data_IF_877225353002
#
_entry.id   IF_877225353002
#
_cell.length_a   1.000
_cell.length_b   1.000
_cell.length_c   1.000
_cell.angle_alpha   90.00
_cell.angle_beta   90.00
_cell.angle_gamma   90.00
#
_symmetry.space_group_name_H-M   'P 1'
#
loop_
_entity.id
_entity.type
_entity.pdbx_description
1 polymer ?
#
# COMPACT_ATOMS: atom_id res chain seq x y z
N UNK A 1 27.13 -37.85 -114.12
CA UNK A 1 27.36 -38.85 -114.46
C UNK A 1 27.48 -39.62 -113.44
N UNK A 2 27.02 -41.16 -113.01
CA UNK A 2 27.17 -42.56 -112.60
C UNK A 2 27.22 -42.50 -111.51
N UNK A 3 26.50 -43.05 -110.57
CA UNK A 3 26.64 -44.40 -110.40
C UNK A 3 27.65 -44.79 -109.18
N UNK A 4 27.29 -45.47 -107.98
CA UNK A 4 26.16 -47.11 -108.19
C UNK A 4 26.26 -47.10 -106.40
N UNK A 5 24.46 -47.83 -106.08
CA UNK A 5 24.48 -49.29 -105.74
C UNK A 5 25.88 -49.55 -105.30
N UNK A 6 24.88 -50.06 -103.92
CA UNK A 6 25.08 -51.67 -102.92
C UNK A 6 24.18 -51.58 -101.74
N UNK A 7 23.33 -52.41 -101.70
CA UNK A 7 22.98 -52.89 -100.40
C UNK A 7 23.65 -54.22 -100.16
N UNK A 8 23.06 -55.29 -98.83
CA UNK A 8 22.91 -54.79 -97.48
C UNK A 8 23.92 -56.00 -96.86
N UNK A 9 23.83 -55.51 -95.08
CA UNK A 9 23.79 -56.58 -94.64
C UNK A 9 23.02 -56.47 -93.23
N UNK A 10 22.12 -57.60 -93.10
CA UNK A 10 21.48 -57.78 -91.63
C UNK A 10 22.26 -58.44 -90.53
N UNK A 11 22.81 -57.44 -89.69
CA UNK A 11 22.74 -57.98 -88.26
C UNK A 11 22.23 -58.16 -87.22
N UNK A 12 21.71 -59.03 -86.78
CA UNK A 12 20.84 -60.17 -86.51
C UNK A 12 20.41 -59.11 -84.81
N UNK A 13 19.15 -58.72 -84.15
CA UNK A 13 18.79 -58.32 -82.66
C UNK A 13 19.42 -58.84 -81.96
N UNK A 14 20.04 -57.88 -80.86
CA UNK A 14 19.99 -58.68 -79.44
C UNK A 14 18.45 -58.04 -78.61
N UNK A 15 17.29 -58.64 -78.18
CA UNK A 15 16.47 -58.10 -77.91
C UNK A 15 16.73 -58.48 -76.44
N UNK A 16 17.39 -57.35 -76.04
CA UNK A 16 17.42 -57.00 -73.99
C UNK A 16 15.95 -57.74 -74.05
N UNK A 17 15.57 -58.57 -73.21
CA UNK A 17 14.51 -58.59 -72.27
C UNK A 17 14.79 -57.42 -71.35
N UNK A 18 12.96 -57.19 -70.77
CA UNK A 18 12.73 -56.20 -69.88
C UNK A 18 13.00 -57.03 -68.71
N UNK A 19 14.41 -56.65 -67.70
CA UNK A 19 14.37 -57.29 -66.47
C UNK A 19 12.54 -57.21 -65.64
N UNK A 20 12.13 -58.41 -65.59
CA UNK A 20 10.95 -58.44 -64.77
C UNK A 20 10.99 -57.87 -63.16
N UNK A 21 10.69 -56.51 -63.23
CA UNK A 21 10.60 -55.92 -61.73
C UNK A 21 9.79 -57.05 -60.39
N UNK A 22 10.90 -57.85 -59.58
CA UNK A 22 10.00 -58.66 -58.69
C UNK A 22 8.73 -58.00 -57.92
N UNK A 23 7.58 -58.30 -57.89
CA UNK A 23 6.41 -57.40 -57.52
C UNK A 23 6.66 -57.25 -56.53
N UNK A 24 6.93 -58.69 -55.49
CA UNK A 24 7.06 -59.01 -53.90
C UNK A 24 8.12 -58.14 -53.27
N UNK A 25 9.05 -57.33 -53.87
CA UNK A 25 9.69 -56.63 -53.24
C UNK A 25 9.10 -55.53 -52.85
N UNK A 26 8.50 -54.70 -53.76
CA UNK A 26 7.47 -53.13 -53.66
C UNK A 26 6.53 -53.11 -53.01
N UNK A 27 6.05 -54.59 -52.86
CA UNK A 27 5.10 -54.81 -51.69
C UNK A 27 5.19 -54.99 -49.92
N UNK A 28 6.53 -55.58 -49.83
CA UNK A 28 7.46 -55.24 -48.68
C UNK A 28 7.69 -54.15 -48.29
N UNK A 29 8.00 -53.48 -49.18
CA UNK A 29 8.45 -51.80 -49.09
C UNK A 29 7.02 -50.69 -48.63
N UNK A 30 6.27 -51.09 -49.68
CA UNK A 30 5.01 -50.72 -49.46
C UNK A 30 4.02 -50.67 -47.87
N UNK A 31 4.09 -52.07 -47.12
CA UNK A 31 4.11 -52.60 -46.33
C UNK A 31 4.53 -51.71 -45.34
N UNK A 32 5.61 -51.93 -44.85
CA UNK A 32 6.91 -51.54 -43.93
C UNK A 32 6.71 -50.24 -43.84
N UNK A 33 6.29 -49.24 -45.66
CA UNK A 33 5.99 -47.91 -45.36
C UNK A 33 4.60 -47.28 -44.55
N UNK A 34 3.80 -48.26 -44.90
CA UNK A 34 2.21 -48.20 -43.98
C UNK A 34 2.20 -48.67 -42.62
N UNK A 35 3.27 -49.20 -42.12
CA UNK A 35 3.22 -49.51 -40.72
C UNK A 35 4.27 -48.59 -39.80
N UNK A 36 4.94 -47.99 -40.59
CA UNK A 36 5.83 -47.09 -39.74
C UNK A 36 5.13 -45.75 -39.93
N UNK A 37 3.87 -45.02 -40.81
CA UNK A 37 3.26 -44.02 -40.62
C UNK A 37 1.98 -44.49 -39.57
N UNK A 38 1.41 -45.49 -39.50
CA UNK A 38 0.98 -46.05 -38.39
C UNK A 38 1.34 -46.11 -37.20
N UNK A 39 2.28 -46.19 -36.89
CA UNK A 39 2.93 -46.18 -35.83
C UNK A 39 3.16 -45.02 -35.51
N UNK A 40 3.68 -44.37 -36.29
CA UNK A 40 4.07 -42.17 -36.44
C UNK A 40 2.50 -42.18 -35.42
N UNK A 41 1.13 -42.30 -36.30
CA UNK A 41 0.07 -42.07 -36.38
C UNK A 41 -0.16 -42.27 -35.12
N UNK A 42 -0.29 -43.36 -34.68
CA UNK A 42 -0.69 -44.14 -33.26
C UNK A 42 0.20 -43.02 -31.91
N UNK A 43 1.32 -43.39 -32.08
CA UNK A 43 2.75 -42.09 -30.89
C UNK A 43 1.86 -40.37 -31.17
N UNK A 44 1.54 -40.18 -32.06
CA UNK A 44 1.04 -38.78 -32.63
C UNK A 44 -0.62 -38.50 -31.65
N UNK A 45 -1.25 -40.15 -31.83
CA UNK A 45 -2.55 -39.99 -31.28
C UNK A 45 -2.30 -39.76 -29.43
N UNK A 46 -1.49 -40.53 -29.21
CA UNK A 46 -1.20 -41.03 -27.98
C UNK A 46 -0.53 -39.68 -27.09
N UNK A 47 0.20 -39.03 -27.89
CA UNK A 47 1.08 -37.40 -26.79
C UNK A 47 -0.16 -36.80 -27.20
N UNK A 48 -1.04 -35.96 -28.26
CA UNK A 48 -2.12 -35.28 -28.22
C UNK A 48 -3.03 -36.11 -26.70
N UNK A 49 -3.59 -37.08 -26.38
CA UNK A 49 -4.11 -38.19 -25.68
C UNK A 49 -3.48 -37.63 -24.23
N UNK A 50 -2.55 -37.96 -23.88
CA UNK A 50 -1.76 -37.18 -22.49
C UNK A 50 -1.73 -35.71 -22.71
N UNK A 51 -1.12 -35.09 -23.83
CA UNK A 51 -1.24 -33.41 -23.51
C UNK A 51 -2.70 -32.93 -23.21
N UNK A 52 -3.58 -33.48 -24.14
CA UNK A 52 -5.12 -33.53 -23.65
C UNK A 52 -5.99 -33.70 -22.36
N UNK A 53 -5.17 -34.63 -21.70
CA UNK A 53 -5.42 -35.29 -20.03
C UNK A 53 -4.79 -34.25 -19.32
N UNK A 54 -3.80 -33.88 -19.42
CA UNK A 54 -2.71 -32.58 -18.80
C UNK A 54 -3.44 -31.82 -18.85
N UNK A 55 -3.64 -31.30 -20.06
CA UNK A 55 -4.04 -30.17 -19.60
C UNK A 55 -5.71 -29.81 -19.20
N UNK A 56 -6.71 -31.34 -19.13
CA UNK A 56 -7.60 -31.19 -18.29
C UNK A 56 -7.32 -31.00 -16.90
N UNK A 57 -6.55 -32.01 -16.53
CA UNK A 57 -6.18 -32.04 -15.29
C UNK A 57 -5.54 -30.66 -14.48
N UNK A 58 -5.09 -29.87 -15.27
CA UNK A 58 -4.60 -28.50 -15.35
C UNK A 58 -5.94 -27.29 -14.81
N UNK A 59 -6.76 -27.69 -16.14
CA UNK A 59 -7.74 -26.76 -15.86
C UNK A 59 -8.58 -27.34 -14.64
N UNK A 60 -8.94 -28.53 -14.40
CA UNK A 60 -9.99 -29.39 -13.46
C UNK A 60 -9.05 -28.74 -11.60
N UNK A 61 -7.91 -28.56 -11.72
CA UNK A 61 -7.42 -28.17 -10.89
C UNK A 61 -7.39 -26.63 -10.24
N UNK A 62 -7.42 -26.10 -11.28
CA UNK A 62 -7.54 -24.40 -11.15
C UNK A 62 -8.68 -23.94 -10.86
N UNK A 63 -10.38 -24.96 -11.81
CA UNK A 63 -11.20 -24.66 -11.51
C UNK A 63 -11.65 -25.31 -9.78
N UNK A 64 -11.01 -26.42 -9.56
CA UNK A 64 -11.02 -26.89 -8.22
C UNK A 64 -11.05 -26.03 -7.27
N UNK A 65 -9.46 -25.49 -7.26
CA UNK A 65 -8.90 -24.32 -6.20
C UNK A 65 -10.01 -23.45 -6.11
N UNK A 66 -10.62 -22.32 -7.41
CA UNK A 66 -11.67 -21.46 -7.48
C UNK A 66 -13.20 -22.15 -6.33
N UNK A 67 -13.29 -23.20 -6.13
CA UNK A 67 -14.60 -23.33 -5.77
C UNK A 67 -14.68 -23.02 -4.47
N UNK A 68 -15.94 -22.97 -3.75
CA UNK A 68 -16.05 -22.03 -2.87
C UNK A 68 -15.40 -23.18 -1.18
N UNK A 69 -15.29 -24.16 -1.57
CA UNK A 69 -14.25 -25.23 -0.87
C UNK A 69 -13.10 -24.91 -0.28
N UNK A 70 -12.37 -24.24 -1.17
CA UNK A 70 -10.78 -23.35 -0.77
C UNK A 70 -11.36 -21.78 -0.87
N UNK A 71 -12.46 -21.43 -0.01
CA UNK A 71 -13.03 -20.16 0.07
C UNK A 71 -12.44 -19.26 1.70
N UNK A 72 -12.34 -17.94 1.44
CA UNK A 72 -11.96 -17.29 2.45
C UNK A 72 -12.82 -17.53 3.68
N UNK A 73 -12.29 -17.99 5.07
CA UNK A 73 -12.70 -18.54 6.09
C UNK A 73 -12.89 -17.34 7.06
N UNK A 74 -12.39 -16.63 7.27
CA UNK A 74 -12.16 -15.50 8.53
C UNK A 74 -10.92 -14.44 7.74
N UNK A 75 -11.10 -13.68 8.27
CA UNK A 75 -10.41 -12.19 8.17
C UNK A 75 -10.26 -11.61 9.81
N UNK A 76 -9.20 -11.57 9.92
CA UNK A 76 -8.59 -11.23 11.42
C UNK A 76 -7.76 -9.27 10.99
N UNK A 77 -8.25 -8.32 11.70
CA UNK A 77 -8.17 -7.58 11.47
C UNK A 77 -7.22 -7.00 13.03
N UNK A 78 -6.19 -6.46 12.54
CA UNK A 78 -5.33 -6.30 14.41
C UNK A 78 -4.59 -4.59 13.98
N UNK A 79 -4.48 -4.00 15.49
CA UNK A 79 -3.56 -2.59 15.43
C UNK A 79 -4.54 -1.50 14.88
N UNK A 80 -5.63 -1.81 15.50
CA UNK A 80 -6.76 -1.02 15.24
C UNK A 80 -7.25 -0.64 16.71
N UNK A 81 -7.61 1.04 17.16
CA UNK A 81 -7.69 1.61 18.43
C UNK A 81 -9.14 2.47 18.57
N UNK A 82 -9.27 2.95 17.24
CA UNK A 82 -10.43 3.95 16.97
C UNK A 82 -11.22 3.48 16.12
N UNK A 83 -9.96 3.16 14.68
CA UNK A 83 -10.85 2.74 13.83
C UNK A 83 -11.93 1.50 13.65
N UNK A 84 -12.79 1.13 13.41
CA UNK A 84 -13.98 -0.14 13.52
C UNK A 84 -13.33 -1.03 12.77
N UNK A 85 -13.09 -2.11 13.24
CA UNK A 85 -13.19 -3.35 12.24
C UNK A 85 -13.78 -3.40 10.53
N UNK A 86 -15.38 -2.77 11.43
CA UNK A 86 -15.86 -3.29 10.32
C UNK A 86 -16.02 -1.90 8.64
N UNK A 87 -15.27 -1.51 9.13
CA UNK A 87 -14.67 -0.06 8.37
C UNK A 87 -13.72 -0.30 7.71
N UNK A 88 -12.77 -1.12 8.55
CA UNK A 88 -11.80 -1.94 7.67
C UNK A 88 -12.30 -2.74 6.65
N UNK A 89 -12.84 -3.40 7.24
CA UNK A 89 -13.44 -4.79 6.29
C UNK A 89 -14.31 -4.41 4.94
N UNK A 90 -14.79 -3.80 5.44
CA UNK A 90 -15.70 -2.58 4.09
C UNK A 90 -14.94 -1.81 3.54
N UNK A 91 -13.53 -1.22 3.51
CA UNK A 91 -12.83 -1.14 2.68
C UNK A 91 -11.48 -1.95 1.99
N UNK A 92 -11.68 -3.20 2.90
CA UNK A 92 -11.07 -4.00 2.03
C UNK A 92 -11.65 -4.99 1.00
N UNK A 93 -13.23 -4.44 1.11
CA UNK A 93 -13.79 -5.27 0.32
C UNK A 93 -13.89 -7.14 -0.17
N UNK A 94 -13.79 -7.52 1.05
CA UNK A 94 -13.35 -8.68 1.14
C UNK A 94 -14.96 -9.83 1.67
N UNK A 95 -15.12 -10.81 0.69
CA UNK A 95 -16.44 -11.50 1.65
C UNK A 95 -15.80 -13.03 1.81
N UNK A 96 -16.57 -13.65 3.05
CA UNK A 96 -16.70 -14.85 3.23
C UNK A 96 -17.25 -15.68 1.96
N UNK A 97 -16.20 -16.71 1.44
CA UNK A 97 -16.28 -17.70 0.83
C UNK A 97 -16.05 -17.33 -0.59
N UNK A 98 -15.13 -16.01 -0.86
CA UNK A 98 -14.52 -15.61 -2.08
C UNK A 98 -13.17 -16.64 -2.17
N UNK A 99 -12.90 -17.17 -3.43
CA UNK A 99 -11.60 -17.89 -3.78
C UNK A 99 -10.43 -17.37 -3.18
N UNK A 100 -9.99 -18.17 -1.79
CA UNK A 100 -8.92 -17.61 -1.23
C UNK A 100 -7.57 -17.22 -1.80
N UNK A 101 -7.07 -18.28 -3.05
CA UNK A 101 -5.83 -18.26 -3.93
C UNK A 101 -6.01 -17.40 -4.63
N UNK A 102 -6.92 -17.05 -5.34
CA UNK A 102 -7.45 -15.59 -6.29
C UNK A 102 -7.60 -14.40 -5.70
N UNK A 103 -7.25 -13.96 -4.47
CA UNK A 103 -7.03 -12.79 -3.82
C UNK A 103 -5.98 -11.81 -4.23
N UNK A 104 -6.26 -10.83 -4.32
CA UNK A 104 -5.54 -9.61 -5.03
C UNK A 104 -4.93 -9.06 -3.99
N UNK A 105 -4.19 -9.28 -2.72
CA UNK A 105 -3.46 -8.81 -1.49
C UNK A 105 -3.19 -7.66 -2.03
N UNK A 106 -2.39 -6.96 -2.79
CA UNK A 106 -2.33 -5.69 -3.14
C UNK A 106 -3.32 -4.94 -3.43
N UNK A 107 -4.45 -5.02 -3.78
CA UNK A 107 -5.22 -4.33 -3.81
C UNK A 107 -6.32 -4.28 -2.99
N UNK A 108 -6.33 -5.36 -2.13
CA UNK A 108 -7.02 -5.07 -0.60
C UNK A 108 -5.83 -3.92 0.47
N UNK A 109 -4.61 -4.05 0.26
CA UNK A 109 -3.77 -3.01 1.07
C UNK A 109 -4.11 -1.96 0.55
N UNK A 110 -3.90 -1.74 -1.03
CA UNK A 110 -4.71 -0.03 -1.60
C UNK A 110 -5.67 0.23 -0.87
N UNK A 111 -6.89 -0.23 -0.92
CA UNK A 111 -7.97 -0.17 -0.74
C UNK A 111 -8.10 0.65 1.11
N UNK A 112 -7.63 -0.87 1.49
CA UNK A 112 -7.29 -0.58 3.15
C UNK A 112 -6.30 0.76 3.74
N UNK A 113 -5.39 1.13 2.48
CA UNK A 113 -4.25 2.24 2.77
C UNK A 113 -5.05 3.52 2.63
N UNK A 114 -6.19 3.53 1.91
CA UNK A 114 -6.80 4.63 1.33
C UNK A 114 -7.75 5.55 2.41
N UNK A 115 -7.58 4.73 3.47
CA UNK A 115 -8.68 5.10 4.55
C UNK A 115 -7.64 6.24 5.51
N UNK A 116 -8.46 7.73 5.61
CA UNK A 116 -7.24 8.90 5.83
C UNK A 116 -7.01 8.48 7.33
N UNK A 117 -7.71 7.69 8.31
CA UNK A 117 -7.01 7.26 9.51
C UNK A 117 -6.51 5.95 9.55
N UNK A 118 -5.62 5.37 8.41
CA UNK A 118 -4.50 4.33 8.43
C UNK A 118 -3.50 5.41 8.07
N UNK A 119 -2.12 4.73 8.75
CA UNK A 119 -0.97 5.68 8.01
C UNK A 119 -0.26 4.20 7.19
N UNK A 120 -0.31 3.27 7.13
CA UNK A 120 -0.17 2.04 6.31
C UNK A 120 -0.68 0.74 7.00
N UNK A 121 -1.19 -0.15 5.78
CA UNK A 121 -1.75 -1.08 5.91
C UNK A 121 -0.93 -2.57 4.91
N UNK A 122 -0.77 -3.64 6.38
CA UNK A 122 -0.51 -5.13 5.96
C UNK A 122 -1.31 -6.06 5.22
N UNK A 123 -1.22 -6.74 4.31
CA UNK A 123 -2.35 -7.85 4.03
C UNK A 123 -1.10 -9.13 4.30
N UNK A 124 -1.14 -10.23 4.78
CA UNK A 124 -0.65 -11.24 4.44
C UNK A 124 -2.13 -12.56 4.46
N UNK A 125 -1.89 -13.36 3.96
CA UNK A 125 -2.54 -15.01 3.66
C UNK A 125 -2.13 -15.40 5.29
N UNK A 126 -3.10 -15.98 5.87
CA UNK A 126 -3.22 -16.73 7.23
C UNK A 126 -3.57 -18.18 6.69
N UNK A 127 -2.86 -19.18 6.72
CA UNK A 127 -3.13 -20.36 6.16
C UNK A 127 -4.27 -21.15 7.41
N UNK A 128 -5.03 -21.97 6.61
CA UNK A 128 -5.20 -22.66 5.68
C UNK A 128 -5.98 -21.58 4.45
N UNK A 129 -7.06 -20.75 5.21
CA UNK A 129 -7.57 -20.42 4.53
C UNK A 129 -8.44 -18.71 5.19
N UNK A 130 -7.12 -18.38 5.80
CA UNK A 130 -7.85 -16.95 6.65
C UNK A 130 -6.99 -15.59 5.89
N UNK A 131 -7.32 -14.58 6.17
CA UNK A 131 -6.72 -13.11 5.82
C UNK A 131 -6.53 -12.32 7.05
N UNK A 132 -5.22 -12.31 7.42
CA UNK A 132 -4.70 -11.45 8.38
C UNK A 132 -4.50 -9.71 7.57
N UNK A 133 -5.20 -8.81 8.37
CA UNK A 133 -5.11 -7.16 7.98
C UNK A 133 -4.54 -6.37 8.93
N UNK A 134 -3.24 -6.08 8.73
CA UNK A 134 -2.32 -5.43 10.32
C UNK A 134 -2.73 -3.88 9.71
N UNK A 135 -2.99 -3.08 10.60
CA UNK A 135 -3.23 -1.59 10.31
C UNK A 135 -2.68 -0.82 11.29
N UNK A 136 -2.03 -0.26 10.57
CA UNK A 136 -1.25 1.18 11.65
C UNK A 136 -1.80 2.25 11.70
N UNK A 137 -2.44 2.48 12.74
CA UNK A 137 -3.55 3.91 12.50
C UNK A 137 -2.62 5.38 12.42
N UNK A 138 -3.24 6.56 11.68
CA UNK A 138 -2.56 7.59 11.60
C UNK A 138 -3.23 8.63 13.23
N UNK A 139 -2.74 8.34 13.97
CA UNK A 139 -2.89 9.39 15.62
C UNK A 139 -3.79 10.65 14.96
N UNK A 140 -4.67 11.70 15.12
CA UNK A 140 -4.55 13.16 15.28
C UNK A 140 -3.92 13.73 16.07
N UNK A 141 -3.24 14.88 15.81
CA UNK A 141 -2.43 15.68 16.75
C UNK A 141 -2.51 17.16 17.19
N UNK A 142 -3.69 16.99 16.51
CA UNK A 142 -4.65 18.64 15.89
C UNK A 142 -5.81 18.68 15.72
N UNK A 143 -6.51 19.53 16.45
CA UNK A 143 -7.83 20.01 15.82
C UNK A 143 -7.83 21.54 14.85
N UNK A 144 -8.12 21.88 13.75
CA UNK A 144 -8.72 22.64 12.85
C UNK A 144 -9.90 23.55 13.04
N UNK A 145 -10.28 24.74 13.18
CA UNK A 145 -11.51 24.97 13.26
C UNK A 145 -12.16 25.53 12.00
N UNK A 146 -13.12 25.43 10.77
CA UNK A 146 -13.18 25.68 9.79
C UNK A 146 -14.63 26.09 10.01
N UNK A 147 -15.87 27.35 10.13
CA UNK A 147 -16.79 27.45 10.39
C UNK A 147 -17.23 26.66 12.12
N UNK A 148 -17.98 26.18 11.61
CA UNK A 148 -18.72 25.37 12.56
C UNK A 148 -18.24 23.66 12.87
N UNK A 149 -17.35 23.73 12.42
CA UNK A 149 -16.92 21.86 11.83
C UNK A 149 -15.34 22.23 12.49
N UNK A 150 -14.81 21.50 13.46
CA UNK A 150 -13.42 20.81 13.48
C UNK A 150 -12.91 19.94 12.73
N UNK A 151 -11.91 20.05 12.34
CA UNK A 151 -11.23 19.04 11.33
C UNK A 151 -9.97 18.85 12.48
N UNK A 152 -9.49 17.04 12.68
CA UNK A 152 -8.71 16.31 12.90
C UNK A 152 -7.86 16.36 11.96
N UNK A 153 -6.83 16.65 12.63
CA UNK A 153 -5.75 16.42 11.50
C UNK A 153 -4.34 15.81 11.87
N UNK A 154 -3.84 14.82 11.51
CA UNK A 154 -2.47 14.01 11.41
C UNK A 154 -1.37 15.06 11.78
N UNK A 155 0.15 14.08 11.77
CA UNK A 155 1.13 15.10 12.28
C UNK A 155 1.88 15.29 10.23
N UNK A 156 1.49 14.03 9.64
CA UNK A 156 2.08 14.28 8.40
C UNK A 156 0.64 15.33 7.35
N UNK A 157 0.11 15.84 7.86
CA UNK A 157 -0.66 16.72 7.44
C UNK A 157 -2.19 16.18 6.64
N UNK A 158 -2.25 15.13 6.95
CA UNK A 158 -3.41 14.40 6.30
C UNK A 158 -4.77 14.66 7.37
N UNK A 159 -5.82 15.24 6.74
CA UNK A 159 -7.07 15.47 7.43
C UNK A 159 -7.37 13.83 7.65
N UNK A 160 -8.04 13.65 8.66
CA UNK A 160 -8.70 12.18 9.16
C UNK A 160 -10.09 12.02 9.08
N UNK A 161 -10.72 13.14 9.58
CA UNK A 161 -12.27 13.49 9.89
C UNK A 161 -12.77 15.05 10.54
N UNK A 162 -14.28 14.98 10.13
CA UNK A 162 -14.63 15.98 10.32
C UNK A 162 -15.87 16.06 11.61
N UNK A 163 -16.15 16.81 12.81
CA UNK A 163 -16.77 16.95 13.78
C UNK A 163 -17.23 18.65 14.25
N UNK A 164 -18.68 18.03 14.56
CA UNK A 164 -19.25 19.28 14.87
C UNK A 164 -18.67 19.48 16.81
N UNK A 165 -18.62 18.20 17.44
CA UNK A 165 -18.20 18.55 18.58
C UNK A 165 -16.38 19.15 18.82
N UNK A 166 -15.69 19.97 19.64
CA UNK A 166 -14.21 20.32 20.32
C UNK A 166 -13.99 18.81 20.46
N UNK A 167 -12.76 18.22 19.79
CA UNK A 167 -11.82 17.07 20.66
C UNK A 167 -11.88 17.11 21.45
N UNK A 168 -12.02 16.41 22.69
CA UNK A 168 -11.21 16.96 23.65
C UNK A 168 -9.76 15.98 23.92
N UNK A 169 -8.82 16.78 24.69
CA UNK A 169 -7.39 16.20 24.28
C UNK A 169 -7.08 16.24 23.52
N UNK A 170 -7.41 16.79 22.27
CA UNK A 170 -6.55 17.34 21.11
C UNK A 170 -6.06 18.74 21.48
N UNK A 171 -5.31 19.53 20.96
CA UNK A 171 -4.85 20.69 20.77
C UNK A 171 -5.30 21.12 19.72
N UNK A 172 -5.88 23.05 19.87
CA UNK A 172 -6.71 23.54 18.48
C UNK A 172 -5.72 24.32 17.69
N UNK A 173 -5.14 24.51 16.78
CA UNK A 173 -5.11 24.89 16.25
C UNK A 173 -5.99 26.16 15.26
N UNK A 174 -4.85 27.54 16.00
CA UNK A 174 -5.78 28.91 15.98
C UNK A 174 -5.66 29.52 14.83
N UNK A 175 -5.39 30.52 13.89
CA UNK A 175 -4.71 31.35 12.95
C UNK A 175 -4.60 30.94 11.95
N UNK A 176 -5.02 29.88 11.16
CA UNK A 176 -4.41 29.29 9.94
C UNK A 176 -6.17 28.82 9.39
N UNK A 177 -6.09 29.59 8.18
CA UNK A 177 -7.29 29.09 7.23
C UNK A 177 -7.16 27.45 6.25
N UNK A 178 -7.93 26.91 6.43
CA UNK A 178 -8.20 25.31 5.82
C UNK A 178 -8.49 25.87 4.49
N UNK A 179 -8.10 24.79 3.39
CA UNK A 179 -8.53 25.27 2.45
C UNK A 179 -10.01 24.93 1.91
N UNK A 180 -10.39 25.47 1.08
CA UNK A 180 -11.63 25.65 0.75
C UNK A 180 -12.92 24.54 0.45
N UNK A 181 -12.25 23.37 0.01
CA UNK A 181 -12.21 21.97 -0.24
C UNK A 181 -11.79 20.82 0.42
N UNK A 182 -11.79 21.21 1.83
CA UNK A 182 -11.48 20.49 2.42
C UNK A 182 -12.19 18.98 3.24
N UNK A 183 -11.67 17.96 2.68
CA UNK A 183 -12.40 16.73 3.16
C UNK A 183 -11.62 15.77 3.75
N UNK A 184 -12.30 14.24 4.59
CA UNK A 184 -11.20 13.81 5.15
C UNK A 184 -10.65 12.72 4.12
N UNK A 185 -9.39 12.60 3.60
CA UNK A 185 -8.22 12.07 3.49
C UNK A 185 -7.46 13.39 2.34
N UNK A 186 -8.18 14.46 2.46
CA UNK A 186 -7.09 15.82 2.28
C UNK A 186 -5.94 15.63 2.65
N UNK A 187 -4.90 15.74 2.06
CA UNK A 187 -3.15 16.11 2.49
C UNK A 187 -3.24 17.75 2.46
N UNK A 188 -2.77 18.52 3.71
CA UNK A 188 -2.48 19.99 3.97
C UNK A 188 -1.10 20.12 3.26
N UNK A 189 -1.19 21.33 2.14
CA UNK A 189 -0.13 21.76 1.59
C UNK A 189 1.51 21.94 2.82
N UNK A 190 2.38 21.31 2.51
CA UNK A 190 3.32 21.83 3.05
C UNK A 190 4.02 23.08 3.31
N UNK A 191 5.47 23.32 4.23
CA UNK A 191 5.71 24.79 3.76
C UNK A 191 5.04 25.94 4.60
N UNK A 192 3.66 25.61 5.03
CA UNK A 192 2.92 26.85 5.88
C UNK A 192 2.96 26.97 7.48
N UNK A 193 2.34 27.31 8.03
CA UNK A 193 2.66 27.64 9.52
C UNK A 193 1.94 26.26 10.53
N UNK A 194 0.34 25.80 9.62
CA UNK A 194 0.04 24.64 9.83
C UNK A 194 0.38 23.48 9.76
N UNK A 195 1.39 23.31 8.76
CA UNK A 195 2.41 21.93 8.92
C UNK A 195 3.44 22.56 9.72
N UNK A 196 4.32 23.71 9.79
CA UNK A 196 5.20 23.65 10.87
C UNK A 196 4.15 23.11 12.36
N UNK A 197 3.39 23.75 12.87
CA UNK A 197 2.66 23.16 14.08
C UNK A 197 2.46 21.83 13.93
N UNK A 198 1.71 21.26 12.83
CA UNK A 198 1.79 19.49 12.97
C UNK A 198 2.87 18.76 13.10
N UNK A 199 4.14 19.33 12.47
CA UNK A 199 5.31 18.45 12.62
C UNK A 199 5.65 18.78 13.87
N UNK A 200 5.55 19.81 14.80
CA UNK A 200 5.91 19.99 16.13
C UNK A 200 5.28 19.49 17.11
N UNK A 201 4.22 19.03 16.88
CA UNK A 201 3.21 18.62 17.83
C UNK A 201 3.39 17.22 17.21
N UNK A 202 3.72 16.73 16.37
CA UNK A 202 3.99 14.99 16.09
C UNK A 202 4.90 14.33 16.77
N UNK A 203 6.26 15.21 16.71
CA UNK A 203 7.20 15.15 16.90
C UNK A 203 7.92 15.35 18.41
N UNK A 204 6.67 15.96 18.77
CA UNK A 204 7.00 16.12 21.08
C UNK A 204 6.79 15.32 21.74
N UNK A 205 7.64 15.51 22.95
CA UNK A 205 7.71 14.48 23.87
C UNK A 205 5.90 14.49 24.23
N UNK A 206 5.37 13.03 24.48
CA UNK A 206 4.37 12.77 25.05
C UNK A 206 3.84 13.63 26.59
N UNK A 207 5.21 13.85 27.11
CA UNK A 207 4.43 14.75 28.53
C UNK A 207 3.94 16.04 28.27
N UNK A 208 5.23 16.55 27.12
CA UNK A 208 4.88 17.87 27.10
C UNK A 208 3.17 18.10 26.10
N UNK A 209 3.02 17.50 24.90
CA UNK A 209 1.96 17.33 24.52
C UNK A 209 0.98 17.04 24.97
N UNK A 210 0.71 16.07 25.74
CA UNK A 210 -0.59 16.26 26.58
C UNK A 210 -0.82 17.68 27.24
N UNK A 211 -0.16 18.67 27.98
CA UNK A 211 -0.19 19.82 28.47
C UNK A 211 -0.88 20.87 27.40
N UNK A 212 -0.33 20.89 26.07
CA UNK A 212 -0.86 21.58 25.03
C UNK A 212 -2.40 21.42 24.80
N UNK A 213 -2.80 22.46 25.05
CA UNK A 213 -4.45 23.39 24.96
C UNK A 213 -4.98 23.89 23.58
N UNK A 214 -3.49 24.29 22.89
CA UNK A 214 -4.14 25.12 21.87
C UNK A 214 -2.71 26.19 21.56
N UNK A 215 -2.38 26.17 19.84
CA UNK A 215 -1.48 26.37 19.45
C UNK A 215 -2.11 27.56 18.73
N UNK A 216 -1.18 28.57 18.42
CA UNK A 216 -1.09 29.60 17.50
C UNK A 216 -0.15 29.84 16.33
N UNK A 217 -0.35 29.55 15.29
CA UNK A 217 0.94 29.59 13.90
C UNK A 217 0.89 30.70 12.88
N UNK A 218 1.30 31.90 13.77
CA UNK A 218 0.80 33.35 13.05
C UNK A 218 1.92 33.09 11.69
N UNK A 219 2.87 32.94 11.85
CA UNK A 219 4.00 32.67 10.81
C UNK A 219 4.85 31.67 11.06
N UNK A 220 5.40 31.09 10.31
CA UNK A 220 6.83 29.81 10.34
C UNK A 220 7.86 29.85 11.29
N UNK A 221 7.91 30.78 11.64
CA UNK A 221 8.72 30.85 12.73
C UNK A 221 7.91 31.37 14.09
N UNK A 222 6.64 32.07 14.04
CA UNK A 222 5.77 32.47 15.03
C UNK A 222 4.92 31.62 15.19
N UNK A 223 5.75 30.09 15.84
CA UNK A 223 4.59 28.98 16.39
C UNK A 223 4.44 29.50 18.28
N UNK A 224 3.67 29.63 18.76
CA UNK A 224 3.60 29.57 19.93
C UNK A 224 2.32 28.38 20.82
N UNK A 225 3.06 27.44 21.32
CA UNK A 225 2.05 26.71 22.39
C UNK A 225 1.22 27.50 23.70
N UNK A 226 0.35 27.03 23.70
CA UNK A 226 -0.63 27.47 25.02
C UNK A 226 -0.61 26.18 25.94
N UNK A 227 0.36 26.07 26.98
CA UNK A 227 -0.49 24.80 28.19
C UNK A 227 -1.75 25.05 28.92
N UNK A 228 -2.02 24.21 29.07
CA UNK A 228 -2.93 23.50 30.20
C UNK A 228 -3.02 25.00 31.45
N UNK A 229 -1.88 25.00 32.20
CA UNK A 229 -1.71 25.80 33.37
C UNK A 229 -1.56 27.95 32.77
N UNK A 230 -1.99 27.40 31.30
CA UNK A 230 -1.82 29.28 30.47
C UNK A 230 -0.85 29.71 30.11
N UNK A 231 0.44 29.39 30.69
CA UNK A 231 1.74 28.90 30.00
C UNK A 231 1.86 29.09 28.32
N UNK A 232 2.41 30.05 28.07
CA UNK A 232 3.00 30.38 26.43
C UNK A 232 4.18 30.08 26.32
N UNK A 233 4.09 29.35 25.60
CA UNK A 233 5.64 28.48 25.13
C UNK A 233 5.99 29.18 23.25
N UNK A 234 6.64 30.33 23.35
CA UNK A 234 7.40 30.25 22.05
C UNK A 234 8.73 29.26 21.60
N UNK A 235 8.27 28.28 20.32
CA UNK A 235 8.70 27.24 19.84
C UNK A 235 9.26 27.30 19.08
N UNK A 236 8.84 28.21 17.80
CA UNK A 236 9.45 28.92 16.22
C UNK A 236 8.83 27.63 15.20
N UNK A 237 10.30 27.44 14.35
CA UNK A 237 10.72 26.50 13.20
C UNK A 237 10.12 25.10 14.19
N UNK A 238 10.08 23.89 13.63
CA UNK A 238 9.94 22.63 14.23
C UNK A 238 11.26 21.78 13.45
N UNK A 239 12.41 22.38 14.05
CA UNK A 239 13.82 21.98 14.33
C UNK A 239 14.35 21.61 15.44
N UNK A 240 14.98 20.79 16.14
CA UNK A 240 15.73 20.56 16.75
C UNK A 240 14.75 20.17 18.15
N UNK A 241 13.65 19.46 17.58
CA UNK A 241 12.39 19.42 18.56
C UNK A 241 13.15 18.72 19.91
N UNK A 242 13.63 17.41 19.92
CA UNK A 242 13.95 17.19 21.59
C UNK A 242 14.75 18.08 22.00
N UNK A 243 15.59 19.16 21.54
CA UNK A 243 16.46 19.68 22.98
C UNK A 243 15.41 20.83 22.53
N UNK A 244 14.28 21.33 22.24
CA UNK A 244 13.56 22.15 22.80
C UNK A 244 12.46 21.68 23.04
N UNK A 245 12.04 20.87 23.60
CA UNK A 245 11.32 19.97 24.81
C UNK A 245 11.63 19.67 26.10
N UNK A 246 12.95 19.27 25.72
CA UNK A 246 14.10 19.28 27.32
C UNK A 246 14.13 20.66 28.08
N UNK A 247 14.22 21.20 27.36
CA UNK A 247 14.28 22.47 27.69
C UNK A 247 13.30 23.10 28.57
N UNK A 248 11.91 23.28 27.41
CA UNK A 248 10.71 23.30 28.26
C UNK A 248 10.43 22.71 29.18
N UNK A 249 10.61 21.65 29.54
CA UNK A 249 10.39 20.70 30.80
C UNK A 249 11.33 20.88 31.57
N UNK A 250 12.83 20.82 31.56
CA UNK A 250 13.43 21.61 32.52
C UNK A 250 13.04 22.85 32.69
N UNK A 251 12.92 23.77 32.21
CA UNK A 251 12.48 25.28 32.82
C UNK A 251 11.18 25.25 33.41
N UNK A 252 10.21 24.53 33.14
CA UNK A 252 8.88 24.46 34.12
C UNK A 252 9.56 23.22 35.51
N UNK A 253 10.20 22.03 35.47
CA UNK A 253 10.67 21.54 36.74
C UNK A 253 11.36 22.33 37.69
N UNK A 254 12.68 23.51 37.11
CA UNK A 254 12.85 24.06 38.20
C UNK A 254 12.04 25.25 39.17
N UNK A 255 11.23 26.08 37.55
CA UNK A 255 10.37 27.12 38.37
C UNK A 255 9.20 26.34 39.12
N UNK A 256 8.89 24.91 39.00
CA UNK A 256 8.08 25.01 40.17
C UNK A 256 8.47 24.32 41.16
N UNK A 257 10.12 23.98 41.11
CA UNK A 257 10.72 23.94 42.73
C UNK A 257 10.58 25.41 43.18
N UNK A 258 10.68 26.49 42.40
CA UNK A 258 10.95 27.62 43.32
C UNK A 258 9.62 28.44 43.28
N UNK A 259 8.08 27.63 43.18
CA UNK A 259 7.22 27.85 43.21
C UNK A 259 6.79 29.45 42.56
N UNK A 260 7.52 29.73 40.96
CA UNK A 260 7.08 30.49 40.15
C UNK A 260 6.12 30.28 39.55
N UNK A 261 5.37 30.82 39.32
CA UNK A 261 4.32 31.39 38.13
C UNK A 261 5.19 31.33 36.94
N UNK A 262 4.94 31.19 36.04
CA UNK A 262 5.43 31.81 34.23
C UNK A 262 4.42 31.93 33.69
N UNK A 263 4.63 33.09 32.80
CA UNK A 263 3.70 33.77 31.85
C UNK A 263 4.13 33.11 30.53
N UNK A 264 5.89 32.75 30.14
CA UNK A 264 6.02 32.38 28.89
C UNK A 264 7.65 32.25 29.31
N UNK A 265 7.88 31.33 28.33
CA UNK A 265 8.75 30.44 27.61
C UNK A 265 9.38 30.75 26.53
N UNK A 266 10.74 30.92 26.17
CA UNK A 266 11.19 31.26 24.71
C UNK A 266 12.12 30.07 24.65
N UNK A 267 11.43 29.48 23.67
CA UNK A 267 12.81 28.39 23.45
C UNK A 267 13.28 27.99 21.94
N UNK A 268 12.90 28.96 20.89
CA UNK A 268 13.75 29.09 19.80
C UNK A 268 15.10 29.09 19.62
N UNK A 269 15.65 29.18 20.44
CA UNK A 269 17.03 29.03 20.94
C UNK A 269 17.20 27.67 22.14
N UNK A 270 17.25 26.79 21.76
CA UNK A 270 16.74 25.58 23.21
C UNK A 270 18.27 25.70 23.90
N UNK A 271 19.20 26.34 23.24
CA UNK A 271 20.71 26.65 24.20
C UNK A 271 20.53 27.36 25.21
N UNK A 272 19.77 28.41 25.13
CA UNK A 272 19.64 29.51 25.84
C UNK A 272 18.08 30.06 25.87
N UNK A 273 17.54 29.20 26.71
CA UNK A 273 15.91 29.27 26.83
C UNK A 273 15.57 30.73 27.76
N UNK A 274 14.73 31.36 27.58
CA UNK A 274 14.26 33.03 28.35
C UNK A 274 13.01 32.70 28.69
N UNK A 275 13.04 32.93 30.16
CA UNK A 275 11.92 33.16 30.89
C UNK A 275 11.07 34.35 31.11
N UNK A 276 9.59 34.38 30.97
CA UNK A 276 8.83 35.90 31.54
C UNK A 276 8.20 35.48 32.59
N UNK A 277 8.26 35.71 33.88
CA UNK A 277 7.58 35.46 35.12
C UNK A 277 6.69 36.56 34.98
N UNK A 278 5.42 35.94 35.50
CA UNK A 278 3.84 35.93 35.57
C UNK A 278 4.33 37.58 37.18
N UNK A 279 3.94 38.56 36.17
CA UNK A 279 3.63 39.94 37.61
C UNK A 279 2.72 39.14 38.17
N UNK A 280 2.76 38.94 39.26
CA UNK A 280 1.58 38.92 40.79
C UNK A 280 0.81 40.26 40.16
N UNK A 281 0.33 40.54 39.53
CA UNK A 281 -1.15 41.34 39.47
C UNK A 281 -1.81 41.58 41.35
N UNK A 282 -1.06 42.30 42.21
CA UNK A 282 -1.38 42.50 43.28
C UNK A 282 -2.89 43.59 43.32
N UNK A 283 -3.61 42.20 42.85
CA UNK A 283 -5.28 43.09 43.22
C UNK A 283 -4.94 43.70 44.69
N UNK A 284 -4.98 45.03 45.10
CA UNK A 284 -5.81 45.46 45.79
C UNK A 284 -6.91 46.06 45.95
#
# INVERSE_FOLDING_TARGET
MTQRASQPRRVAGHQTSPARRRPAADRRIAERRKAITAARVRRRRRQLGWALLALALAVGTVQLARTPLFGLAAVHVEGTRVLGRDEVLAAAAVRPGQPYLGLDLEAIRRRVAALPKVAAARVVRDYPASLRIVVDERPPVASVRKAAVYWLVAADGTVLEATRQRPAGLPHVASVPLPTDVHPGSRLAPGNPLANALTALGGMRPELQRQVVAVHARSLDGLEFRLRDGTRVLYGLAVEQPAKDAAVLLVRRTLARERKEVERIDVRNPSAPTVVAADKITSR
#
